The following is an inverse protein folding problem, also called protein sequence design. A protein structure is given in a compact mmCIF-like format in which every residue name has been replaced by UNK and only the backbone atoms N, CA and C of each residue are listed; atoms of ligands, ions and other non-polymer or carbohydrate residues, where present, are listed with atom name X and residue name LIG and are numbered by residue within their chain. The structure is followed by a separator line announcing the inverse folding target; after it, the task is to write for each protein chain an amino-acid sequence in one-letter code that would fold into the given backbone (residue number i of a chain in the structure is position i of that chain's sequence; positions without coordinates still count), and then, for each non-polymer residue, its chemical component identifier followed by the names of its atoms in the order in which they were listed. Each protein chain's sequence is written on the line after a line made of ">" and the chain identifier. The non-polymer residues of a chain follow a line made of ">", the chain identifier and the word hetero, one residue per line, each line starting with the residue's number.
data_IF_677035732713
#
_entry.id   IF_677035732713
#
_cell.length_a   1.000
_cell.length_b   1.000
_cell.length_c   1.000
_cell.angle_alpha   90.00
_cell.angle_beta   90.00
_cell.angle_gamma   90.00
#
_symmetry.space_group_name_H-M   'P 1'
#
loop_
_entity.id
_entity.type
_entity.pdbx_description
1 polymer ?
#
# COMPACT_ATOMS: atom_id res chain seq x y z
N UNK A 1 7.72 15.70 -3.21
CA UNK A 1 7.35 14.99 -3.99
C UNK A 1 5.77 15.41 -4.18
N UNK A 2 5.32 14.94 -5.31
CA UNK A 2 4.18 15.54 -5.88
C UNK A 2 2.97 14.90 -5.12
N UNK A 3 3.55 13.55 -4.58
CA UNK A 3 2.23 12.73 -3.70
C UNK A 3 2.12 13.80 -2.57
N UNK A 4 2.91 14.13 -1.85
CA UNK A 4 3.02 15.08 -0.24
C UNK A 4 1.67 15.48 -0.94
N UNK A 5 2.00 16.65 -1.76
CA UNK A 5 1.10 17.89 -1.82
C UNK A 5 -0.38 17.62 -1.92
N UNK A 6 -0.89 16.37 -2.37
CA UNK A 6 -2.22 15.95 -2.43
C UNK A 6 -2.63 15.14 -0.74
N UNK A 7 -1.60 14.74 -0.15
CA UNK A 7 -1.76 14.89 1.88
C UNK A 7 -2.52 16.50 2.12
N UNK A 8 -1.99 17.48 2.01
CA UNK A 8 -1.92 18.49 2.34
C UNK A 8 -2.63 19.63 2.26
N UNK A 9 -3.85 18.95 1.39
CA UNK A 9 -4.59 19.71 0.98
C UNK A 9 -5.60 19.94 1.69
N UNK A 10 -6.82 21.26 1.66
CA UNK A 10 -7.39 21.25 2.98
C UNK A 10 -8.82 20.29 3.20
N UNK A 11 -9.25 19.17 2.06
CA UNK A 11 -9.87 18.19 2.47
C UNK A 11 -9.05 17.14 2.26
N UNK A 12 -8.68 17.03 3.57
CA UNK A 12 -7.04 15.98 3.75
C UNK A 12 -7.83 14.39 3.14
N UNK A 13 -9.17 13.93 3.38
CA UNK A 13 -9.86 12.92 2.77
C UNK A 13 -9.79 12.79 1.66
N UNK A 14 -10.11 13.78 1.26
CA UNK A 14 -10.39 13.09 -0.55
C UNK A 14 -9.00 13.23 -1.33
N UNK A 15 -7.75 13.90 -0.54
CA UNK A 15 -6.53 14.06 -1.33
C UNK A 15 -5.69 12.72 -1.31
N UNK A 16 -6.86 12.21 -0.55
CA UNK A 16 -6.19 9.86 -0.64
C UNK A 16 -6.85 9.31 -2.20
N UNK A 17 -7.75 10.07 -2.50
CA UNK A 17 -8.28 9.35 -3.84
C UNK A 17 -7.20 9.88 -4.87
N UNK A 18 -6.92 11.00 -4.83
CA UNK A 18 -5.60 11.40 -6.08
C UNK A 18 -4.29 10.61 -5.93
N UNK A 19 -4.10 10.07 -4.29
CA UNK A 19 -2.97 10.01 -3.89
C UNK A 19 -2.88 8.56 -4.38
N UNK A 20 -3.95 7.86 -4.33
CA UNK A 20 -4.23 6.39 -4.21
C UNK A 20 -4.02 5.99 -6.13
N UNK A 21 -4.57 6.58 -6.93
CA UNK A 21 -4.87 6.99 -8.27
C UNK A 21 -2.89 7.02 -8.78
N UNK A 22 -2.22 8.04 -8.28
CA UNK A 22 -1.42 8.18 -8.62
C UNK A 22 -0.33 7.35 -8.51
N UNK A 23 0.15 6.34 -7.36
CA UNK A 23 0.92 5.09 -6.89
C UNK A 23 -0.10 4.25 -7.91
N UNK A 24 -1.40 4.08 -8.49
CA UNK A 24 -1.83 3.04 -8.91
C UNK A 24 -0.96 3.30 -10.03
N UNK A 25 -0.94 4.40 -11.10
CA UNK A 25 -0.31 4.39 -12.36
C UNK A 25 1.33 4.30 -12.06
N UNK A 26 1.57 4.64 -11.09
CA UNK A 26 3.19 4.98 -10.86
C UNK A 26 3.70 3.19 -10.70
N UNK A 27 2.44 2.49 -9.84
CA UNK A 27 3.13 0.96 -10.12
C UNK A 27 3.11 0.74 -11.35
N UNK A 28 1.95 0.49 -12.09
CA UNK A 28 1.62 0.41 -13.38
C UNK A 28 3.33 0.49 -14.07
N UNK A 29 3.95 1.44 -13.70
CA UNK A 29 4.66 1.93 -14.86
C UNK A 29 5.87 1.17 -14.55
N UNK A 30 6.21 0.99 -13.19
CA UNK A 30 7.05 0.40 -13.00
C UNK A 30 7.48 -1.21 -13.40
N UNK A 31 5.74 -1.44 -12.66
CA UNK A 31 6.16 -3.09 -12.70
C UNK A 31 5.84 -3.42 -14.12
N UNK A 32 5.01 -3.06 -14.95
CA UNK A 32 4.57 -3.23 -16.07
C UNK A 32 2.83 -3.92 -16.21
N UNK A 33 2.29 -4.30 -17.04
CA UNK A 33 0.98 -4.68 -17.28
C UNK A 33 0.72 -6.25 -18.24
N UNK A 34 2.01 -7.04 -18.15
CA UNK A 34 1.65 -8.44 -18.72
C UNK A 34 1.97 -9.77 -17.82
N UNK A 35 1.98 -9.35 -16.70
CA UNK A 35 1.54 -10.76 -15.77
C UNK A 35 1.22 -9.94 -14.41
N UNK A 36 0.86 -10.82 -13.13
CA UNK A 36 0.63 -10.82 -12.20
C UNK A 36 1.95 -10.36 -11.38
N UNK A 37 1.60 -8.93 -10.35
CA UNK A 37 2.68 -8.97 -9.46
C UNK A 37 2.35 -8.74 -7.97
N UNK A 38 2.97 -8.80 -6.74
CA UNK A 38 3.06 -9.11 -5.52
C UNK A 38 3.50 -8.04 -4.81
N UNK A 39 2.69 -7.89 -3.92
CA UNK A 39 2.51 -6.56 -3.23
C UNK A 39 2.73 -6.06 -1.88
N UNK A 40 3.58 -5.66 -1.04
CA UNK A 40 2.91 -5.60 0.06
C UNK A 40 3.02 -3.45 0.68
N UNK A 41 2.20 -3.49 1.45
CA UNK A 41 1.98 -2.24 1.71
C UNK A 41 2.81 -1.57 3.41
N UNK A 42 3.45 -0.53 3.58
CA UNK A 42 4.33 -0.15 4.58
C UNK A 42 3.60 1.10 5.03
N UNK A 43 2.53 0.51 6.04
CA UNK A 43 2.03 1.84 6.49
C UNK A 43 0.44 1.52 6.52
N UNK A 44 -0.24 1.64 7.80
CA UNK A 44 -1.88 0.46 7.55
C UNK A 44 -2.52 2.23 8.45
N UNK A 45 -2.29 3.13 8.00
CA UNK A 45 -2.99 4.30 8.03
C UNK A 45 -4.19 4.41 7.43
N UNK A 46 -4.54 5.60 6.86
CA UNK A 46 -5.82 5.76 5.62
C UNK A 46 -5.27 5.92 4.40
N UNK A 47 -4.15 6.31 3.96
CA UNK A 47 -3.39 5.62 2.97
C UNK A 47 -3.15 4.40 2.60
N UNK A 48 -3.01 3.77 3.50
CA UNK A 48 -2.38 2.50 3.27
C UNK A 48 -3.36 1.82 2.97
N UNK A 49 -4.97 1.45 3.51
CA UNK A 49 -5.82 1.34 3.70
C UNK A 49 -6.61 1.26 2.90
N UNK A 50 -6.98 2.74 1.92
CA UNK A 50 -6.98 3.34 0.77
C UNK A 50 -6.28 2.39 -0.55
N UNK A 51 -4.86 2.23 -0.41
CA UNK A 51 -4.38 1.39 -1.22
C UNK A 51 -5.26 0.35 -1.26
N UNK A 52 -4.95 -0.61 -0.17
CA UNK A 52 -5.28 -1.77 -0.11
C UNK A 52 -6.67 -2.03 -0.80
N UNK A 53 -7.74 -1.14 -0.55
CA UNK A 53 -9.18 -1.18 -1.07
C UNK A 53 -9.12 -0.57 -2.49
N UNK A 54 -8.48 -0.26 -2.96
CA UNK A 54 -8.95 0.17 -4.67
C UNK A 54 -8.61 -1.19 -5.56
N UNK A 55 -9.45 -1.41 -6.23
CA UNK A 55 -9.84 -2.22 -6.66
C UNK A 55 -9.44 -2.89 -8.02
N UNK A 56 -8.74 -1.55 -8.49
CA UNK A 56 -7.81 -1.20 -10.06
C UNK A 56 -6.59 -2.28 -9.95
N UNK A 57 -6.55 -2.24 -8.37
CA UNK A 57 -4.96 -3.03 -8.26
C UNK A 57 -4.98 -4.44 -8.61
N UNK A 58 -6.21 -5.17 -8.13
CA UNK A 58 -6.32 -6.06 -8.20
C UNK A 58 -7.00 -6.74 -9.80
N UNK A 59 -7.34 -6.05 -10.62
CA UNK A 59 -8.29 -5.88 -11.96
C UNK A 59 -7.04 -6.16 -13.03
N UNK A 60 -5.71 -5.83 -12.42
CA UNK A 60 -5.02 -5.17 -13.12
C UNK A 60 -3.95 -6.47 -12.98
N UNK A 61 -4.12 -7.49 -12.03
CA UNK A 61 -2.99 -8.51 -12.00
C UNK A 61 -2.15 -7.75 -10.44
N UNK A 62 -1.96 -6.56 -9.96
CA UNK A 62 -1.11 -6.52 -8.54
C UNK A 62 -2.11 -6.86 -7.23
N UNK A 63 -1.40 -7.46 -6.61
CA UNK A 63 -2.03 -8.37 -5.46
C UNK A 63 -1.57 -7.70 -4.39
N UNK A 64 -2.00 -7.46 -3.45
CA UNK A 64 -1.70 -6.80 -1.89
C UNK A 64 -1.27 -7.89 -1.38
N UNK A 65 -0.08 -8.52 -0.72
CA UNK A 65 -0.29 -9.84 0.12
C UNK A 65 -0.28 -9.80 1.66
N UNK A 66 -0.08 -8.50 1.77
CA UNK A 66 0.78 -7.63 3.29
C UNK A 66 0.69 -6.82 3.39
N UNK A 67 0.45 -5.96 4.72
CA UNK A 67 -0.26 -4.56 5.37
C UNK A 67 0.99 -4.57 6.77
N UNK A 68 1.65 -3.83 6.45
CA UNK A 68 2.78 -3.58 8.18
C UNK A 68 3.20 -2.07 8.48
N UNK A 69 2.85 -2.51 9.93
CA UNK A 69 3.25 -1.06 10.81
C UNK A 69 4.02 -1.16 11.89
N UNK A 70 4.32 -0.50 12.01
CA UNK A 70 5.01 -0.27 13.37
C UNK A 70 4.49 -0.03 14.82
N UNK A 71 2.99 0.67 15.11
CA UNK A 71 2.03 1.01 15.41
C UNK A 71 1.55 -0.35 16.26
N UNK A 72 1.33 -0.62 17.43
CA UNK A 72 1.23 -1.67 17.60
C UNK A 72 -0.55 -1.52 18.25
N UNK A 73 -0.77 -0.50 18.32
CA UNK A 73 -2.79 -0.28 18.35
C UNK A 73 -3.29 -0.70 16.76
N UNK A 74 -2.28 -0.97 15.89
CA UNK A 74 -3.08 -1.40 14.30
C UNK A 74 -2.38 -2.51 14.09
N UNK A 75 -1.85 -3.74 15.23
CA UNK A 75 -1.70 -4.71 14.81
C UNK A 75 -3.14 -6.01 15.12
N UNK A 76 -3.16 -6.29 14.19
CA UNK A 76 -4.62 -7.20 13.81
C UNK A 76 -5.95 -6.26 13.21
N UNK A 77 -5.78 -5.47 13.19
CA UNK A 77 -6.78 -4.63 12.05
C UNK A 77 -6.90 -5.25 10.84
N UNK A 78 -8.00 -5.72 10.10
CA UNK A 78 -8.43 -6.32 8.81
C UNK A 78 -8.29 -5.14 8.09
N UNK A 79 -7.80 -5.58 7.08
CA UNK A 79 -8.10 -4.91 5.37
C UNK A 79 -7.67 -5.34 4.63
N UNK A 80 -9.69 -5.91 3.89
CA UNK A 80 -9.73 -6.16 2.97
C UNK A 80 -9.43 -8.02 3.54
N UNK A 81 -8.51 -8.96 2.72
CA UNK A 81 -7.95 -9.91 3.13
C UNK A 81 -6.61 -10.10 4.13
N UNK A 82 -6.08 -8.95 4.71
CA UNK A 82 -5.05 -9.06 5.36
C UNK A 82 -5.23 -8.28 6.34
N UNK A 83 -4.44 -8.85 7.32
CA UNK A 83 -4.15 -8.54 8.94
C UNK A 83 -3.06 -7.63 8.98
N UNK A 84 -3.22 -6.50 9.39
CA UNK A 84 -1.92 -5.71 9.82
C UNK A 84 -0.91 -6.57 10.82
N UNK A 85 0.17 -6.54 10.15
CA UNK A 85 1.37 -7.45 11.13
C UNK A 85 2.36 -5.96 11.63
N UNK A 86 3.35 -6.91 12.41
CA UNK A 86 4.65 -5.79 12.88
C UNK A 86 5.05 -5.88 11.43
N UNK A 87 6.16 -4.69 11.87
CA UNK A 87 6.39 -4.65 10.72
C UNK A 87 7.93 -5.59 10.79
N UNK A 88 8.22 -6.05 12.22
CA UNK A 88 9.92 -6.60 11.97
C UNK A 88 9.26 -8.37 11.45
N UNK A 89 8.12 -8.18 11.10
CA UNK A 89 7.95 -9.83 10.14
C UNK A 89 7.88 -9.46 8.61
N UNK A 90 8.21 -8.51 8.61
CA UNK A 90 8.44 -8.25 6.62
C UNK A 90 9.11 -8.70 5.99
N UNK A 91 10.61 -8.82 6.51
CA UNK A 91 11.50 -9.39 5.71
C UNK A 91 11.21 -10.68 5.19
N UNK A 92 10.91 -11.57 6.74
CA UNK A 92 10.87 -12.98 6.13
C UNK A 92 9.70 -13.23 5.43
N UNK A 93 8.67 -12.37 5.38
CA UNK A 93 7.31 -12.65 4.49
C UNK A 93 8.12 -12.38 3.26
N UNK A 94 8.38 -11.07 2.90
CA UNK A 94 8.87 -10.87 1.73
C UNK A 94 9.64 -11.85 0.73
N UNK A 95 10.53 -12.76 1.76
CA UNK A 95 11.14 -14.09 1.58
C UNK A 95 10.46 -15.11 1.16
N UNK A 96 9.27 -15.01 1.81
CA UNK A 96 8.21 -16.50 1.60
C UNK A 96 7.27 -16.28 0.49
N UNK A 97 7.04 -14.90 -0.39
CA UNK A 97 6.24 -14.61 -0.79
C UNK A 97 6.53 -13.86 -1.92
N UNK A 98 7.85 -14.02 -2.36
CA UNK A 98 8.30 -13.47 -3.85
C UNK A 98 7.76 -12.10 -3.91
N UNK A 99 7.64 -11.09 -3.13
CA UNK A 99 7.00 -9.58 -3.26
C UNK A 99 7.98 -8.60 -4.31
N UNK A 100 7.05 -8.15 -5.33
CA UNK A 100 7.65 -7.72 -6.15
C UNK A 100 7.87 -6.60 -5.91
N UNK A 101 7.43 -5.44 -5.11
CA UNK A 101 7.55 -4.15 -4.56
C UNK A 101 6.92 -4.32 -3.46
N UNK A 102 7.43 -2.90 -2.74
CA UNK A 102 6.45 -2.37 -1.20
C UNK A 102 6.25 -1.00 -1.33
N UNK A 103 5.11 -0.93 -1.02
CA UNK A 103 4.55 0.68 -1.49
C UNK A 103 4.60 1.12 0.12
N UNK A 104 5.71 2.04 0.31
CA UNK A 104 5.18 2.85 1.71
C UNK A 104 4.74 4.28 1.47
N UNK A 105 3.49 4.22 2.58
CA UNK A 105 2.37 5.03 2.83
C UNK A 105 2.21 5.92 3.74
N UNK A 106 3.89 5.39 4.88
CA UNK A 106 4.06 6.29 6.25
C UNK A 106 4.22 7.47 5.49
N UNK A 107 3.98 8.65 6.58
CA UNK A 107 4.65 9.62 6.45
C UNK A 107 5.99 10.28 6.61
N UNK A 108 6.60 10.70 5.44
CA UNK A 108 8.04 11.05 5.83
C UNK A 108 8.48 11.78 7.16
N UNK A 109 9.07 11.78 8.14
CA UNK A 109 9.44 12.72 9.31
C UNK A 109 10.38 13.28 9.08
#
# INVERSE_FOLDING_TARGET
>A
MASQTFLDRPNGQQGYGYKVEYLYEEIGRILGLDKTHNLIIIGAGNLGQALANYINFERRGFLFLGIFDNNPKLYGMKTRNMEVRPIEEMESFIKENQIDIAVLTIPKS
#
